data_IF_434214269095
#
_entry.id   IF_434214269095
#
_cell.length_a   1.000
_cell.length_b   1.000
_cell.length_c   1.000
_cell.angle_alpha   90.00
_cell.angle_beta   90.00
_cell.angle_gamma   90.00
#
_symmetry.space_group_name_H-M   'P 1'
#
loop_
_entity.id
_entity.type
_entity.pdbx_description
1 polymer ?
#
# COMPACT_ATOMS: atom_id res chain seq x y z
N UNK A 1 -23.25 -13.51 -43.27
CA UNK A 1 -23.53 -12.27 -44.21
C UNK A 1 -23.91 -11.19 -43.39
N UNK A 2 -22.98 -9.90 -43.79
CA UNK A 2 -23.07 -8.84 -42.90
C UNK A 2 -22.07 -8.56 -42.11
N UNK A 3 -21.03 -7.76 -42.22
CA UNK A 3 -19.83 -7.33 -41.30
C UNK A 3 -20.19 -5.73 -41.28
N UNK A 4 -20.60 -5.47 -40.15
CA UNK A 4 -20.93 -4.15 -39.71
C UNK A 4 -19.18 -3.53 -39.14
N UNK A 5 -18.49 -2.70 -39.55
CA UNK A 5 -17.40 -1.71 -39.46
C UNK A 5 -17.99 -0.48 -38.12
N UNK A 6 -17.72 -0.51 -37.17
CA UNK A 6 -18.04 0.52 -36.75
C UNK A 6 -16.68 1.78 -36.30
N UNK A 7 -16.38 2.33 -37.22
CA UNK A 7 -15.35 3.53 -37.62
C UNK A 7 -15.58 4.08 -35.85
N UNK A 8 -14.36 3.88 -35.26
CA UNK A 8 -13.96 4.56 -34.12
C UNK A 8 -13.01 6.10 -34.31
N UNK A 9 -13.85 7.00 -33.70
CA UNK A 9 -13.25 8.68 -34.12
C UNK A 9 -12.95 8.91 -32.88
N UNK A 10 -11.62 8.99 -33.31
CA UNK A 10 -10.72 9.58 -31.95
C UNK A 10 -10.63 11.20 -32.12
N UNK A 11 -11.39 11.72 -31.08
CA UNK A 11 -11.58 13.17 -30.96
C UNK A 11 -10.45 14.28 -30.02
N UNK A 12 -9.34 14.47 -30.50
CA UNK A 12 -8.22 15.05 -29.93
C UNK A 12 -8.50 16.29 -29.35
N UNK A 13 -8.63 16.79 -28.09
CA UNK A 13 -8.37 17.89 -28.10
C UNK A 13 -7.77 18.19 -26.96
N UNK A 14 -6.80 19.26 -28.26
CA UNK A 14 -5.40 19.95 -27.77
C UNK A 14 -5.91 21.24 -27.07
N UNK A 15 -6.12 21.37 -25.82
CA UNK A 15 -6.19 22.70 -24.97
C UNK A 15 -4.32 23.13 -24.97
N UNK A 16 -4.02 24.54 -25.80
CA UNK A 16 -3.07 25.29 -25.56
C UNK A 16 -3.34 26.28 -24.92
N UNK A 17 -2.52 26.25 -23.45
CA UNK A 17 -2.19 27.36 -22.54
C UNK A 17 -0.90 27.95 -22.77
N UNK A 18 -1.59 29.29 -23.19
CA UNK A 18 -0.71 30.74 -23.61
C UNK A 18 -0.27 31.40 -22.39
N UNK A 19 0.82 31.48 -21.92
CA UNK A 19 1.03 32.07 -21.24
C UNK A 19 1.80 33.08 -21.24
N UNK A 20 0.89 34.49 -21.54
CA UNK A 20 1.58 35.95 -21.52
C UNK A 20 2.47 36.26 -20.38
N UNK A 21 3.79 36.52 -20.78
CA UNK A 21 4.34 37.24 -20.09
C UNK A 21 4.51 39.06 -20.29
N UNK A 22 3.63 39.60 -19.44
CA UNK A 22 4.03 41.26 -19.15
C UNK A 22 4.84 41.83 -18.87
N UNK A 23 5.42 42.21 -19.22
CA UNK A 23 7.21 43.22 -18.88
C UNK A 23 6.32 44.75 -18.93
N UNK A 24 6.82 45.12 -17.59
CA UNK A 24 6.73 46.38 -17.39
C UNK A 24 7.90 46.81 -17.16
N UNK A 25 8.54 47.82 -17.65
CA UNK A 25 10.05 48.48 -16.91
C UNK A 25 9.04 49.65 -16.66
N UNK A 26 10.13 49.91 -15.37
CA UNK A 26 10.04 51.29 -14.62
C UNK A 26 11.33 51.30 -14.03
N UNK A 27 12.30 51.93 -14.59
CA UNK A 27 13.60 52.51 -13.98
C UNK A 27 13.24 53.12 -12.75
N UNK A 28 14.37 52.87 -11.80
CA UNK A 28 14.47 54.13 -10.91
C UNK A 28 15.71 53.15 -9.77
N UNK A 29 17.03 53.84 -9.74
CA UNK A 29 18.16 54.12 -9.52
C UNK A 29 17.94 54.16 -7.76
N UNK A 30 18.15 53.67 -7.12
CA UNK A 30 18.54 53.78 -5.73
C UNK A 30 19.27 52.87 -5.00
N UNK A 31 20.85 53.17 -4.94
CA UNK A 31 21.85 52.66 -4.48
C UNK A 31 21.69 52.41 -3.00
N UNK A 32 21.87 51.39 -2.57
CA UNK A 32 22.07 50.90 -1.01
C UNK A 32 22.61 50.16 -0.66
N UNK A 33 23.46 49.36 -0.38
CA UNK A 33 24.43 48.15 0.13
C UNK A 33 23.79 47.32 0.58
N UNK A 34 24.94 46.04 0.15
CA UNK A 34 24.46 44.10 0.44
C UNK A 34 24.12 44.44 1.90
N UNK A 35 22.47 44.11 2.52
CA UNK A 35 22.50 43.51 3.80
C UNK A 35 22.21 42.18 3.20
N UNK A 36 23.29 41.33 4.08
CA UNK A 36 23.00 39.91 4.15
C UNK A 36 22.01 39.77 4.68
N UNK A 37 20.89 39.50 4.92
CA UNK A 37 19.87 38.75 5.19
C UNK A 37 20.70 37.00 5.31
N UNK A 38 20.55 36.25 6.69
CA UNK A 38 20.75 35.02 6.58
C UNK A 38 19.37 34.59 6.12
N UNK A 39 19.27 34.10 5.09
CA UNK A 39 18.21 32.89 5.00
C UNK A 39 18.34 31.58 5.52
N UNK A 40 17.27 31.65 6.36
CA UNK A 40 16.88 30.50 7.33
C UNK A 40 16.34 29.65 6.34
N UNK A 41 17.56 28.66 5.84
CA UNK A 41 16.72 27.28 5.28
C UNK A 41 15.76 26.61 6.03
N UNK A 42 14.25 26.90 5.39
CA UNK A 42 13.30 26.19 6.28
C UNK A 42 13.47 25.11 5.98
N UNK A 43 14.38 24.22 6.99
CA UNK A 43 14.41 22.67 7.90
C UNK A 43 13.08 21.97 7.69
N UNK A 44 11.85 22.56 7.85
CA UNK A 44 10.51 22.24 7.92
C UNK A 44 10.82 21.36 6.17
N UNK A 45 10.47 22.52 5.14
CA UNK A 45 10.71 22.09 3.73
C UNK A 45 11.41 20.95 3.22
N UNK A 46 12.38 21.12 4.10
CA UNK A 46 13.53 20.00 3.71
C UNK A 46 13.14 19.15 3.97
N UNK A 47 12.46 18.49 5.28
CA UNK A 47 11.70 17.49 5.86
C UNK A 47 10.78 16.77 5.11
N UNK A 48 10.01 17.62 4.98
CA UNK A 48 8.83 17.23 3.54
C UNK A 48 8.91 16.62 2.63
N UNK A 49 10.14 17.25 2.13
CA UNK A 49 10.50 16.80 0.82
C UNK A 49 10.78 15.35 0.80
N UNK A 50 11.73 14.85 1.68
CA UNK A 50 11.94 13.91 1.91
C UNK A 50 11.36 12.71 2.59
N UNK A 51 10.47 13.09 3.43
CA UNK A 51 9.14 11.93 3.73
C UNK A 51 8.40 11.68 2.44
N UNK A 52 7.99 12.27 1.76
CA UNK A 52 7.10 12.00 0.14
C UNK A 52 8.13 11.51 -0.55
N UNK A 53 9.26 12.02 -0.92
CA UNK A 53 9.86 10.98 -1.76
C UNK A 53 10.09 9.47 -1.05
N UNK A 54 10.25 9.42 -0.21
CA UNK A 54 10.20 7.44 0.67
C UNK A 54 8.95 7.43 0.30
N UNK A 55 7.84 7.93 0.83
CA UNK A 55 6.37 7.13 0.52
C UNK A 55 6.23 6.94 -0.71
N UNK A 56 6.96 7.79 -1.88
CA UNK A 56 6.33 7.43 -3.90
C UNK A 56 7.99 6.43 -3.70
N UNK A 57 8.93 6.14 -3.25
CA UNK A 57 9.59 4.85 -4.05
C UNK A 57 9.86 4.06 -3.09
N UNK A 58 9.36 3.73 -1.94
CA UNK A 58 8.29 2.45 -0.96
C UNK A 58 7.09 2.11 -1.70
N UNK A 59 6.24 3.11 -2.79
CA UNK A 59 4.95 2.71 -3.15
C UNK A 59 4.92 1.98 -4.76
N UNK A 60 6.01 2.76 -5.54
CA UNK A 60 6.43 2.04 -5.95
C UNK A 60 7.20 0.79 -6.45
N UNK A 61 7.94 0.16 -5.07
CA UNK A 61 8.39 -0.84 -4.87
C UNK A 61 7.36 -2.41 -4.69
N UNK A 62 5.76 -1.36 -4.29
CA UNK A 62 5.00 -2.10 -3.80
C UNK A 62 4.61 -2.50 -2.44
N UNK A 63 5.09 -1.70 -1.61
CA UNK A 63 5.37 -2.00 -0.30
C UNK A 63 4.42 -0.74 0.34
N UNK A 64 3.42 -2.00 1.20
CA UNK A 64 2.55 -1.25 1.95
C UNK A 64 3.15 -0.99 3.91
N UNK A 65 2.58 -0.04 4.30
CA UNK A 65 2.48 0.09 5.66
C UNK A 65 1.37 -0.71 6.06
N UNK A 66 1.31 -1.25 7.55
CA UNK A 66 0.00 -1.66 8.42
C UNK A 66 -0.96 -0.13 8.46
N UNK A 67 -1.96 -1.02 8.34
CA UNK A 67 -3.09 0.06 8.03
C UNK A 67 -3.31 0.47 6.79
N UNK A 68 -2.59 0.59 5.60
CA UNK A 68 -2.44 0.54 4.11
C UNK A 68 -3.54 -0.13 3.98
N UNK A 69 -3.98 -0.08 2.54
CA UNK A 69 -5.01 -1.42 2.01
C UNK A 69 -4.53 -1.02 0.34
N UNK A 70 -4.56 -2.35 -0.42
CA UNK A 70 -4.75 -2.28 -2.08
C UNK A 70 -6.01 -3.07 -2.11
N UNK A 71 -6.29 -2.35 -3.69
CA UNK A 71 -7.33 -3.07 -4.50
C UNK A 71 -6.82 -4.08 -5.61
N UNK A 72 -6.85 -5.31 -5.13
CA UNK A 72 -6.31 -6.19 -6.29
C UNK A 72 -7.90 -6.26 -7.46
N UNK A 73 -8.03 -7.78 -8.20
CA UNK A 73 -9.04 -7.69 -9.08
C UNK A 73 -10.31 -7.81 -8.59
N UNK A 74 -10.19 -8.45 -7.51
CA UNK A 74 -10.83 -9.57 -7.09
C UNK A 74 -11.25 -9.02 -4.67
N UNK A 75 -10.40 -8.52 -4.54
CA UNK A 75 -10.35 -7.83 -3.27
C UNK A 75 -9.76 -7.06 -3.25
N UNK A 76 -9.94 -5.98 -1.85
CA UNK A 76 -9.76 -5.14 -1.16
C UNK A 76 -9.18 -5.48 0.38
N UNK A 77 -8.08 -4.81 0.15
CA UNK A 77 -7.22 -5.72 0.97
C UNK A 77 -6.29 -5.23 1.61
N UNK A 78 -6.33 -4.70 3.62
CA UNK A 78 -5.21 -4.15 4.58
C UNK A 78 -4.86 -4.71 5.37
N UNK A 79 -4.16 -4.68 5.78
CA UNK A 79 -3.45 -5.61 7.08
C UNK A 79 -3.64 -4.76 8.27
N UNK A 80 -4.37 -4.27 8.80
CA UNK A 80 -5.03 -3.88 10.53
C UNK A 80 -4.02 -3.63 11.14
N UNK A 81 -3.43 -4.80 11.90
CA UNK A 81 -2.14 -5.27 13.00
C UNK A 81 -1.99 -6.17 12.51
N UNK A 82 -0.36 -6.60 13.42
CA UNK A 82 0.24 -7.39 13.34
C UNK A 82 0.88 -7.29 15.13
N UNK A 83 0.95 -8.20 15.85
CA UNK A 83 1.67 -8.64 16.65
C UNK A 83 2.08 -10.19 17.17
N UNK A 84 2.84 -9.87 18.04
CA UNK A 84 3.64 -10.98 18.63
C UNK A 84 2.45 -11.93 19.84
N UNK A 85 2.39 -13.04 19.68
CA UNK A 85 1.32 -13.82 20.49
C UNK A 85 2.56 -14.95 21.81
N UNK A 86 2.86 -13.92 22.44
CA UNK A 86 4.09 -14.27 23.64
C UNK A 86 3.43 -15.79 24.11
N UNK A 87 2.90 -16.65 24.23
CA UNK A 87 2.06 -17.66 24.60
C UNK A 87 2.97 -18.45 23.30
N UNK A 88 2.67 -18.66 22.46
CA UNK A 88 2.88 -20.01 21.86
C UNK A 88 4.10 -19.84 20.47
N UNK A 89 4.91 -19.10 20.68
CA UNK A 89 5.83 -18.18 19.89
C UNK A 89 5.56 -17.85 18.30
N UNK A 90 4.37 -16.93 18.01
CA UNK A 90 3.43 -16.56 17.09
C UNK A 90 3.44 -15.74 16.68
N UNK A 91 3.33 -15.09 15.40
CA UNK A 91 2.95 -13.63 15.04
C UNK A 91 1.48 -13.88 14.02
N UNK A 92 0.69 -12.88 15.10
CA UNK A 92 -0.64 -12.99 14.66
C UNK A 92 -0.85 -11.41 13.73
N UNK A 93 -1.68 -11.85 12.48
CA UNK A 93 -1.72 -10.82 11.58
C UNK A 93 -3.47 -10.33 11.22
N UNK A 94 -3.50 -9.39 11.90
CA UNK A 94 -5.71 -8.91 11.46
C UNK A 94 -5.11 -8.56 9.87
N UNK A 95 -6.52 -9.15 9.37
CA UNK A 95 -6.52 -8.98 7.83
C UNK A 95 -7.85 -8.49 7.85
N UNK A 96 -8.21 -7.32 7.07
CA UNK A 96 -9.17 -7.09 6.08
C UNK A 96 -9.30 -7.62 4.82
N UNK A 97 -10.83 -8.40 4.45
CA UNK A 97 -10.82 -8.64 3.06
C UNK A 97 -12.44 -8.52 2.31
N UNK A 98 -12.47 -6.97 1.78
CA UNK A 98 -13.51 -6.75 0.66
C UNK A 98 -13.55 -7.32 -0.50
N UNK A 99 -14.70 -7.73 -0.71
CA UNK A 99 -15.19 -8.35 -1.95
C UNK A 99 -15.85 -6.80 -2.95
N UNK A 100 -14.98 -6.66 -3.70
CA UNK A 100 -15.14 -5.97 -4.58
C UNK A 100 -15.97 -6.17 -6.31
N UNK A 101 -16.63 -7.89 -6.21
CA UNK A 101 -16.85 -8.10 -7.26
C UNK A 101 -18.55 -7.95 -7.10
N UNK A 102 -19.48 -8.11 -8.11
CA UNK A 102 -20.91 -8.19 -7.49
C UNK A 102 -21.37 -9.23 -7.50
N UNK A 103 -20.50 -10.67 -7.21
CA UNK A 103 -20.90 -11.85 -6.69
C UNK A 103 -20.17 -12.31 -5.63
N UNK A 104 -20.72 -13.35 -5.38
CA UNK A 104 -20.31 -14.29 -3.85
C UNK A 104 -18.46 -14.39 -4.23
N UNK A 105 -17.45 -14.00 -3.33
CA UNK A 105 -16.32 -15.11 -3.62
C UNK A 105 -15.64 -16.34 -2.36
N UNK A 106 -15.07 -16.85 -2.62
CA UNK A 106 -14.37 -17.56 -1.34
C UNK A 106 -13.20 -17.22 -0.98
N UNK A 107 -12.61 -17.40 -0.33
CA UNK A 107 -11.42 -17.13 0.33
C UNK A 107 -10.19 -18.87 0.14
N UNK A 108 -10.93 -19.61 -0.26
CA UNK A 108 -9.98 -20.83 -0.11
C UNK A 108 -8.56 -20.51 -1.16
N UNK A 109 -8.80 -19.48 -2.19
CA UNK A 109 -7.29 -19.20 -2.99
C UNK A 109 -6.82 -18.46 -2.51
N UNK A 110 -6.61 -17.73 -0.75
CA UNK A 110 -6.00 -16.68 -0.47
C UNK A 110 -4.64 -17.73 0.06
N UNK A 111 -3.33 -17.55 -0.01
CA UNK A 111 -2.65 -17.92 0.70
C UNK A 111 -1.89 -17.28 1.64
N UNK A 112 -1.73 -16.77 2.74
CA UNK A 112 -1.28 -15.77 4.07
C UNK A 112 0.66 -16.14 4.35
N UNK A 113 1.62 -15.41 3.45
CA UNK A 113 2.87 -15.95 3.45
C UNK A 113 3.57 -14.86 4.62
N UNK A 114 4.47 -14.95 5.37
CA UNK A 114 5.02 -13.95 6.19
C UNK A 114 6.87 -14.33 6.12
N UNK A 115 7.39 -13.52 5.69
CA UNK A 115 8.82 -13.62 5.30
C UNK A 115 9.46 -13.04 5.90
N UNK A 116 10.81 -13.54 6.78
CA UNK A 116 11.38 -12.57 7.55
C UNK A 116 13.03 -12.02 6.91
N UNK A 117 12.48 -10.81 6.54
CA UNK A 117 13.66 -9.70 6.25
C UNK A 117 15.20 -10.09 6.15
N UNK A 118 15.15 -10.44 7.41
CA UNK A 118 16.72 -11.26 7.34
C UNK A 118 17.57 -12.02 7.02
N UNK A 119 16.63 -13.32 6.87
CA UNK A 119 17.20 -14.48 6.56
C UNK A 119 16.47 -15.22 5.47
N UNK A 120 15.33 -14.97 5.20
CA UNK A 120 14.49 -14.56 3.34
C UNK A 120 13.73 -15.68 4.14
N UNK A 121 13.74 -16.39 5.25
CA UNK A 121 12.21 -17.44 5.34
C UNK A 121 10.95 -17.40 5.55
N UNK A 122 10.31 -17.98 5.07
CA UNK A 122 9.17 -17.94 4.07
C UNK A 122 8.14 -19.06 5.69
N UNK A 123 6.84 -18.50 6.64
CA UNK A 123 6.25 -18.89 6.78
C UNK A 123 5.04 -19.12 6.23
N UNK A 124 4.39 -19.81 6.43
CA UNK A 124 2.87 -20.25 6.17
C UNK A 124 1.95 -20.08 7.13
N UNK A 125 0.85 -18.99 6.88
CA UNK A 125 -0.06 -18.30 7.40
C UNK A 125 -1.29 -19.48 7.63
N UNK A 126 -1.77 -20.04 8.97
CA UNK A 126 -3.19 -20.51 9.08
C UNK A 126 -4.70 -19.02 9.07
N UNK A 127 -5.46 -19.55 8.97
CA UNK A 127 -6.42 -18.53 9.20
C UNK A 127 -7.05 -19.00 10.78
N UNK A 128 -7.07 -18.59 11.91
CA UNK A 128 -7.22 -18.93 13.11
C UNK A 128 -8.95 -19.05 13.18
N UNK A 129 -9.68 -20.37 13.54
CA UNK A 129 -10.72 -20.42 14.72
C UNK A 129 -12.06 -20.66 13.01
N UNK A 130 -11.36 -20.68 11.66
CA UNK A 130 -12.23 -20.31 10.61
C UNK A 130 -11.58 -21.78 9.68
N UNK A 131 -12.21 -22.29 8.84
CA UNK A 131 -11.75 -23.40 7.66
C UNK A 131 -11.98 -21.92 6.28
N UNK A 132 -10.66 -21.71 5.53
CA UNK A 132 -10.52 -20.82 4.57
C UNK A 132 -11.70 -21.12 3.34
N UNK A 133 -12.09 -22.28 3.44
CA UNK A 133 -12.94 -22.67 2.64
C UNK A 133 -14.39 -22.78 2.71
N UNK A 134 -14.72 -22.24 4.07
CA UNK A 134 -15.97 -22.06 4.63
C UNK A 134 -16.51 -20.55 4.33
N UNK A 135 -15.54 -19.56 4.21
CA UNK A 135 -15.43 -18.51 4.10
C UNK A 135 -16.27 -17.72 3.04
N UNK A 136 -17.42 -17.52 2.95
CA UNK A 136 -17.86 -16.84 1.79
C UNK A 136 -18.17 -15.13 2.02
N UNK A 137 -17.60 -14.39 1.05
CA UNK A 137 -17.56 -13.01 1.35
C UNK A 137 -18.81 -12.59 -0.19
N UNK A 138 -20.00 -12.01 0.38
CA UNK A 138 -20.93 -11.07 -0.49
C UNK A 138 -20.53 -9.94 -1.24
N UNK A 139 -21.05 -9.24 -2.28
CA UNK A 139 -20.80 -8.23 -2.86
C UNK A 139 -20.69 -7.05 -1.70
N UNK A 140 -19.54 -6.27 -1.70
CA UNK A 140 -19.43 -4.88 -0.90
C UNK A 140 -19.13 -5.50 0.69
N UNK A 141 -19.49 -6.99 0.95
CA UNK A 141 -19.05 -7.31 2.16
C UNK A 141 -17.54 -7.44 2.71
N UNK A 142 -17.45 -6.99 4.12
CA UNK A 142 -15.73 -7.02 4.61
C UNK A 142 -15.84 -8.07 5.32
N UNK A 143 -14.79 -9.42 5.65
CA UNK A 143 -14.98 -9.70 6.47
C UNK A 143 -12.98 -9.80 6.95
N UNK A 144 -13.10 -9.79 8.60
CA UNK A 144 -12.11 -10.17 9.80
C UNK A 144 -11.39 -10.97 9.34
N UNK A 145 -9.77 -11.18 9.22
CA UNK A 145 -9.52 -12.26 9.27
C UNK A 145 -8.21 -12.35 10.72
N UNK A 146 -7.70 -13.46 11.28
CA UNK A 146 -6.92 -13.39 12.04
C UNK A 146 -5.96 -14.52 11.09
N UNK A 147 -4.87 -14.32 10.67
CA UNK A 147 -3.71 -15.27 10.38
C UNK A 147 -2.41 -15.69 11.58
N UNK A 148 -2.27 -16.54 11.60
CA UNK A 148 -1.38 -16.79 12.50
C UNK A 148 -0.27 -17.31 11.61
N UNK A 149 0.99 -17.25 12.33
CA UNK A 149 2.46 -17.80 11.63
C UNK A 149 3.32 -18.53 12.70
N UNK A 150 3.46 -19.33 13.01
CA UNK A 150 4.33 -20.32 13.43
C UNK A 150 5.92 -19.91 13.21
N UNK A 151 6.17 -18.87 14.42
CA UNK A 151 7.56 -18.52 13.93
C UNK A 151 8.58 -19.00 15.08
N UNK A 152 9.32 -19.70 15.21
CA UNK A 152 10.10 -20.43 16.24
C UNK A 152 11.03 -19.01 16.96
N UNK A 153 11.36 -18.04 16.17
CA UNK A 153 12.25 -16.82 16.33
C UNK A 153 11.63 -15.73 15.74
N UNK A 154 11.76 -14.68 16.77
CA UNK A 154 11.27 -13.42 16.35
C UNK A 154 12.46 -12.45 15.22
N UNK A 155 11.97 -11.95 14.01
CA UNK A 155 12.72 -11.21 13.64
C UNK A 155 12.31 -9.73 13.81
N UNK A 156 13.32 -8.77 13.72
CA UNK A 156 12.66 -7.53 13.92
C UNK A 156 11.81 -6.69 12.53
N UNK A 157 11.87 -7.74 11.97
CA UNK A 157 11.42 -7.27 10.37
C UNK A 157 10.66 -8.15 9.79
N UNK A 158 9.53 -8.41 9.33
CA UNK A 158 8.54 -9.36 8.40
C UNK A 158 7.95 -8.10 7.01
N UNK A 159 8.05 -8.88 6.16
CA UNK A 159 6.96 -9.34 4.89
C UNK A 159 5.95 -9.56 4.96
N UNK A 160 4.37 -9.41 5.36
CA UNK A 160 3.56 -10.12 4.80
C UNK A 160 2.80 -9.81 3.40
N UNK A 161 2.53 -10.98 2.89
CA UNK A 161 2.32 -11.23 1.49
C UNK A 161 0.70 -11.88 1.20
N UNK A 162 0.11 -11.73 0.11
CA UNK A 162 -0.90 -12.69 -0.05
C UNK A 162 -0.89 -13.18 -1.48
N UNK A 163 -1.03 -14.62 -1.86
CA UNK A 163 -0.89 -15.17 -3.17
C UNK A 163 -2.61 -15.52 -3.36
N UNK A 164 -2.46 -15.10 -4.61
CA UNK A 164 -4.10 -15.64 -4.98
C UNK A 164 -3.60 -15.98 -6.57
N UNK A 165 -4.37 -17.34 -7.34
CA UNK A 165 -4.58 -17.28 -8.77
C UNK A 165 -5.35 -16.56 -9.44
N UNK A 166 -6.39 -16.33 -8.26
CA UNK A 166 -7.40 -15.18 -9.47
C UNK A 166 -7.12 -13.77 -9.59
N UNK A 167 -6.06 -13.58 -8.38
CA UNK A 167 -5.62 -12.31 -8.22
C UNK A 167 -4.16 -11.81 -7.36
N UNK A 168 -3.19 -11.95 -8.56
CA UNK A 168 -2.17 -11.91 -8.43
C UNK A 168 -1.65 -10.91 -7.73
N UNK A 169 -1.46 -10.48 -6.42
CA UNK A 169 -0.75 -9.19 -5.68
C UNK A 169 0.46 -9.43 -5.81
N UNK A 170 1.44 -8.42 -6.17
CA UNK A 170 2.57 -7.91 -5.85
C UNK A 170 2.74 -6.79 -5.26
N UNK A 171 2.33 -7.02 -3.68
CA UNK A 171 2.03 -6.27 -2.99
C UNK A 171 2.82 -6.65 -1.16
N UNK A 172 3.27 -6.15 -0.63
CA UNK A 172 3.55 -6.81 0.09
C UNK A 172 3.21 -5.63 1.87
N UNK A 173 3.07 -6.15 2.85
CA UNK A 173 2.97 -5.50 3.56
C UNK A 173 4.19 -5.79 4.86
N UNK A 174 4.87 -4.34 5.18
CA UNK A 174 5.61 -4.35 5.64
C UNK A 174 5.63 -4.21 7.39
N UNK A 175 6.01 -5.24 8.23
CA UNK A 175 5.82 -5.56 9.50
C UNK A 175 6.71 -5.12 10.07
N UNK A 176 7.18 -3.83 10.73
CA UNK A 176 8.03 -3.63 11.72
C UNK A 176 7.90 -3.33 13.39
N UNK A 177 8.69 -4.00 14.14
CA UNK A 177 8.21 -3.16 15.71
C UNK A 177 6.74 -3.98 16.67
N UNK A 178 6.88 -5.28 16.46
CA UNK A 178 6.25 -6.25 16.20
C UNK A 178 5.91 -6.29 18.47
N UNK A 179 4.51 -5.69 19.20
CA UNK A 179 4.49 -5.28 20.23
C UNK A 179 4.04 -7.12 20.73
N UNK A 180 4.28 -7.28 21.89
CA UNK A 180 4.34 -8.81 22.66
C UNK A 180 2.60 -8.39 23.41
N UNK A 181 1.75 -9.47 22.60
CA UNK A 181 0.66 -9.37 23.56
C UNK A 181 0.33 -10.85 24.42
N UNK A 182 0.05 -10.81 25.38
CA UNK A 182 -0.28 -11.61 26.29
C UNK A 182 -1.64 -11.79 26.20
N UNK A 183 -2.59 -13.21 25.69
CA UNK A 183 -4.49 -13.22 25.80
C UNK A 183 -4.05 -13.56 27.61
#
# INVERSE_FOLDING_TARGET
>A
MRKLSILLTFILVLVSITAACTQDKTDSAVENGPIEEPTAKNENEELINFEEKEEISRLEQGILLVGESVKGGYYLTAVQSAYLNASNDSVIVNVSVKNVRGQTIGLSELKYNLKDEKDGKIYKGKVLDQNPSDIQVKPNETVELKIVFEVPRTADEYMFYIESSLDPLQTYWKIDKLQSQTN
#
